data_IF_547197570994
#
_entry.id   IF_547197570994
#
_cell.length_a   1.000
_cell.length_b   1.000
_cell.length_c   1.000
_cell.angle_alpha   90.00
_cell.angle_beta   90.00
_cell.angle_gamma   90.00
#
_symmetry.space_group_name_H-M   'P 1'
#
loop_
_entity.id
_entity.type
_entity.pdbx_description
1 polymer ?
#
# COMPACT_ATOMS: atom_id res chain seq x y z
N UNK A 1 -2.17 7.35 -8.22
CA UNK A 1 -1.30 6.77 -6.74
C UNK A 1 0.09 6.57 -7.09
N UNK A 2 0.87 6.86 -6.41
CA UNK A 2 2.08 6.30 -6.37
C UNK A 2 3.08 6.19 -5.22
N UNK A 3 4.22 5.36 -5.56
CA UNK A 3 4.90 4.75 -4.52
C UNK A 3 5.85 5.82 -4.28
N UNK A 4 6.48 6.90 -3.09
CA UNK A 4 7.07 7.24 -2.20
C UNK A 4 8.03 6.83 -1.84
N UNK A 5 8.81 7.12 -1.55
CA UNK A 5 10.54 6.47 -1.63
C UNK A 5 9.98 7.28 0.28
N UNK A 6 11.09 6.22 0.84
CA UNK A 6 11.30 6.60 2.20
C UNK A 6 12.69 6.20 2.76
N UNK A 7 13.04 7.27 4.23
CA UNK A 7 14.28 6.61 4.72
C UNK A 7 14.96 5.05 4.21
N UNK A 8 13.99 4.19 4.18
CA UNK A 8 13.84 2.87 4.64
C UNK A 8 13.95 2.28 2.87
N UNK A 9 15.20 1.88 2.52
CA UNK A 9 15.26 1.35 1.13
C UNK A 9 14.19 0.15 0.68
N UNK A 10 13.60 -0.32 1.86
CA UNK A 10 13.06 -1.54 1.49
C UNK A 10 11.34 -1.22 2.09
N UNK A 11 11.12 0.34 2.38
CA UNK A 11 9.24 0.66 2.35
C UNK A 11 9.33 1.63 1.54
N UNK A 12 8.55 1.74 1.08
CA UNK A 12 7.32 2.99 0.22
C UNK A 12 6.05 3.16 1.09
N UNK A 13 6.04 4.39 0.52
CA UNK A 13 4.51 5.03 0.89
C UNK A 13 3.65 5.30 -0.36
N UNK A 14 2.51 5.52 0.42
CA UNK A 14 1.02 5.70 -0.85
C UNK A 14 0.37 7.02 0.23
N UNK A 15 0.44 8.09 0.26
CA UNK A 15 -0.13 9.32 0.07
C UNK A 15 -1.64 9.06 0.07
N UNK A 16 -2.47 9.10 1.15
CA UNK A 16 -3.96 9.41 0.87
C UNK A 16 -4.25 10.67 1.03
N UNK A 17 -5.23 11.18 0.56
CA UNK A 17 -5.86 12.88 0.29
C UNK A 17 -6.62 12.46 1.31
N UNK A 18 -7.53 13.91 1.54
CA UNK A 18 -8.96 13.70 2.08
C UNK A 18 -10.13 13.42 2.10
N UNK A 19 -10.15 13.50 0.37
CA UNK A 19 -11.18 12.30 -0.31
C UNK A 19 -11.39 11.13 0.27
N UNK A 20 -10.17 10.41 -0.04
CA UNK A 20 -9.96 9.15 0.01
C UNK A 20 -9.98 8.86 1.51
N UNK A 21 -9.82 9.44 2.62
CA UNK A 21 -9.52 9.37 4.00
C UNK A 21 -11.24 9.60 4.75
N UNK A 22 -12.11 10.22 3.93
CA UNK A 22 -13.29 10.94 4.03
C UNK A 22 -14.66 9.72 3.40
N UNK A 23 -13.90 8.48 2.33
CA UNK A 23 -14.46 7.49 1.45
C UNK A 23 -14.96 6.47 2.88
N UNK A 24 -16.11 6.69 2.88
CA UNK A 24 -16.44 5.32 3.67
C UNK A 24 -16.60 3.62 2.86
N UNK A 25 -16.69 4.06 1.67
CA UNK A 25 -15.90 2.58 0.99
C UNK A 25 -14.67 2.36 1.24
N UNK A 26 -13.54 3.15 0.80
CA UNK A 26 -12.39 2.96 1.60
C UNK A 26 -12.09 2.34 3.07
N UNK A 27 -12.89 2.99 3.61
CA UNK A 27 -12.90 2.75 5.60
C UNK A 27 -13.31 1.28 5.64
N UNK A 28 -14.71 1.28 4.92
CA UNK A 28 -15.11 -0.01 5.26
C UNK A 28 -14.10 -1.04 4.92
N UNK A 29 -12.87 -0.93 3.65
CA UNK A 29 -12.37 -1.81 2.74
C UNK A 29 -11.10 -1.53 3.62
N UNK A 30 -10.31 -0.94 4.75
CA UNK A 30 -9.33 -1.15 4.87
C UNK A 30 -9.06 -2.69 5.56
N UNK A 31 -9.22 -3.58 5.98
CA UNK A 31 -8.59 -4.73 6.38
C UNK A 31 -8.58 -5.56 5.11
N UNK A 32 -9.64 -5.99 4.44
CA UNK A 32 -9.22 -6.49 3.05
C UNK A 32 -8.01 -5.75 2.27
N UNK A 33 -8.06 -4.97 2.27
CA UNK A 33 -6.71 -3.71 1.70
C UNK A 33 -5.30 -4.19 2.47
N UNK A 34 -5.48 -4.41 3.57
CA UNK A 34 -4.71 -5.19 4.09
C UNK A 34 -4.00 -5.96 4.07
N UNK A 35 -5.05 -7.00 4.15
CA UNK A 35 -5.03 -8.62 3.79
C UNK A 35 -4.62 -8.65 2.06
N UNK A 36 -4.90 -8.01 1.54
CA UNK A 36 -4.52 -8.47 0.10
C UNK A 36 -3.70 -8.24 -0.32
N UNK A 37 -3.08 -6.78 0.46
CA UNK A 37 -1.31 -6.59 0.49
C UNK A 37 -0.47 -7.04 0.87
N UNK A 38 -0.47 -7.63 2.00
CA UNK A 38 0.10 -8.86 3.30
C UNK A 38 0.25 -9.77 2.05
N UNK A 39 -0.50 -10.68 1.37
CA UNK A 39 -0.81 -11.91 0.67
C UNK A 39 0.02 -11.62 -0.70
N UNK A 40 0.52 -10.30 -1.24
CA UNK A 40 1.56 -10.50 -2.38
C UNK A 40 2.74 -11.25 -2.30
N UNK A 41 3.19 -11.72 -2.88
CA UNK A 41 4.57 -12.19 -2.78
C UNK A 41 5.89 -10.96 -3.19
N UNK A 42 6.39 -10.94 -2.07
CA UNK A 42 7.55 -10.37 -2.06
C UNK A 42 7.08 -8.70 -1.04
N UNK A 43 5.68 -8.35 -0.16
CA UNK A 43 5.46 -7.86 0.85
C UNK A 43 5.84 -8.50 2.18
N UNK A 44 6.49 -7.57 2.35
CA UNK A 44 6.96 -8.25 4.23
C UNK A 44 6.06 -8.20 5.19
N UNK A 45 5.34 -6.63 5.21
CA UNK A 45 4.46 -5.91 6.16
C UNK A 45 3.89 -4.70 5.47
N UNK A 46 2.50 -4.52 6.26
CA UNK A 46 1.58 -3.24 6.02
C UNK A 46 1.62 -2.57 6.87
N UNK A 47 2.07 -1.12 7.32
CA UNK A 47 1.52 -0.42 8.06
C UNK A 47 0.44 0.91 7.49
N UNK A 48 -0.61 1.52 8.42
CA UNK A 48 -1.32 2.46 8.02
C UNK A 48 -1.44 3.25 9.26
N UNK A 49 -0.82 4.43 8.49
CA UNK A 49 -0.84 5.71 8.87
C UNK A 49 -1.82 6.39 9.16
N UNK A 50 -1.94 7.63 9.41
CA UNK A 50 -3.55 8.43 9.60
C UNK A 50 -4.07 8.97 8.61
N UNK A 51 -2.57 9.13 7.71
CA UNK A 51 -2.94 9.49 6.30
C UNK A 51 -1.79 8.90 5.13
N UNK A 52 -1.38 8.15 5.52
CA UNK A 52 -0.61 7.49 4.71
C UNK A 52 -0.29 5.71 4.41
N UNK A 53 -0.20 4.81 3.36
CA UNK A 53 -0.09 3.24 3.98
C UNK A 53 1.47 3.17 3.28
N UNK A 54 2.40 2.48 4.40
CA UNK A 54 3.51 2.02 4.03
C UNK A 54 3.85 0.88 3.94
N UNK A 55 4.25 0.22 3.21
CA UNK A 55 4.59 -0.96 2.71
C UNK A 55 6.13 -1.15 2.43
N UNK A 56 6.58 -2.43 3.28
CA UNK A 56 7.64 -2.83 3.40
C UNK A 56 7.67 -4.42 2.42
N UNK A 57 8.64 -3.96 1.71
CA UNK A 57 8.74 -5.27 0.78
C UNK A 57 10.08 -6.25 1.34
N UNK A 58 10.33 -7.49 1.12
CA UNK A 58 11.12 -8.25 1.42
C UNK A 58 12.44 -8.01 0.31
N UNK A 59 13.58 -8.13 1.28
CA UNK A 59 14.89 -7.37 0.90
C UNK A 59 15.35 -7.66 -0.24
N UNK A 60 15.40 -9.10 -0.44
CA UNK A 60 15.24 -10.04 -1.75
C UNK A 60 14.73 -9.72 -3.26
N UNK A 61 13.28 -8.29 -2.93
CA UNK A 61 12.63 -8.67 -3.71
C UNK A 61 12.53 -7.01 -4.00
N UNK A 62 12.74 -6.91 -5.82
CA UNK A 62 13.19 -5.22 -6.47
C UNK A 62 11.10 -4.62 -6.59
N UNK A 63 11.60 -3.28 -6.21
CA UNK A 63 10.05 -2.72 -6.08
C UNK A 63 9.36 -3.10 -7.86
N UNK A 64 10.45 -2.64 -8.90
CA UNK A 64 9.71 -2.84 -9.87
C UNK A 64 8.60 -4.15 -10.14
N UNK A 65 9.27 -5.06 -9.96
CA UNK A 65 8.01 -6.69 -9.50
C UNK A 65 6.95 -6.37 -8.60
N UNK A 66 6.82 -5.73 -7.87
CA UNK A 66 5.70 -5.67 -7.37
C UNK A 66 4.54 -4.16 -6.86
N UNK A 67 5.11 -3.08 -7.28
CA UNK A 67 4.95 -1.83 -7.60
C UNK A 67 3.38 -2.41 -8.52
N UNK A 68 3.16 -2.85 -9.84
CA UNK A 68 1.96 -2.78 -9.98
C UNK A 68 1.14 -3.55 -9.48
N UNK A 69 1.10 -4.36 -9.03
CA UNK A 69 0.34 -5.48 -8.45
C UNK A 69 -0.03 -4.63 -7.17
N UNK A 70 0.55 -3.73 -6.73
CA UNK A 70 0.22 -2.98 -5.20
C UNK A 70 -0.70 -2.33 -5.97
N UNK A 71 -0.50 -1.61 -7.15
CA UNK A 71 -1.28 -0.06 -7.38
C UNK A 71 -2.61 -0.83 -8.18
N UNK A 72 -2.82 -2.06 -8.30
CA UNK A 72 -4.02 -2.43 -8.72
C UNK A 72 -4.90 -3.19 -7.61
N UNK A 73 -4.15 -3.59 -6.91
CA UNK A 73 -4.99 -3.56 -5.59
C UNK A 73 -6.01 -2.38 -5.05
N UNK A 74 -5.28 -1.36 -5.10
CA UNK A 74 -5.57 0.25 -4.93
C UNK A 74 -6.94 0.23 -6.06
N UNK A 75 -6.33 0.23 -6.98
CA UNK A 75 -7.74 0.41 -8.16
C UNK A 75 -8.94 -0.58 -8.01
N UNK A 76 -9.11 -1.45 -7.63
CA UNK A 76 -9.72 -2.55 -7.37
C UNK A 76 -10.65 -1.70 -6.45
N UNK A 77 -10.19 -1.34 -5.25
CA UNK A 77 -11.15 -0.37 -4.12
C UNK A 77 -11.88 0.90 -4.56
N UNK A 78 -11.15 1.62 -5.50
CA UNK A 78 -11.74 2.91 -6.20
C UNK A 78 -12.52 2.78 -7.04
#
# INVERSE_FOLDING_TARGET
MELIDTPNPNAKKIELDTTVLNDNNFLAQQDKLSNDLEKLDGVSSVFFGPNFITITKEANVEWLSISQDIISIFDTIQ
#
